data_IF_443559077651
#
_entry.id   IF_443559077651
#
_cell.length_a   1.000
_cell.length_b   1.000
_cell.length_c   1.000
_cell.angle_alpha   90.00
_cell.angle_beta   90.00
_cell.angle_gamma   90.00
#
_symmetry.space_group_name_H-M   'P 1'
#
loop_
_entity.id
_entity.type
_entity.pdbx_description
1 polymer ?
#
# COMPACT_ATOMS: atom_id res chain seq x y z
N UNK A 1 1.19 -8.03 -17.26
CA UNK A 1 0.13 -8.15 -16.41
C UNK A 1 1.49 -7.59 -15.17
N UNK A 2 1.43 -5.83 -14.63
CA UNK A 2 1.60 -5.61 -13.81
C UNK A 2 0.61 -5.01 -13.06
N UNK A 3 0.51 -5.44 -11.72
CA UNK A 3 0.09 -4.38 -11.17
C UNK A 3 0.18 -5.25 -9.56
N UNK A 4 1.48 -5.83 -9.01
CA UNK A 4 2.09 -6.22 -7.56
C UNK A 4 3.47 -5.04 -7.55
N UNK A 5 3.51 -4.06 -8.53
CA UNK A 5 4.54 -2.88 -8.51
C UNK A 5 4.06 -1.98 -7.44
N UNK A 6 2.99 -1.93 -6.81
CA UNK A 6 2.66 -1.00 -5.61
C UNK A 6 2.68 -1.77 -4.40
N UNK A 7 2.51 -3.03 -4.22
CA UNK A 7 2.82 -4.32 -3.08
C UNK A 7 4.24 -4.09 -2.90
N UNK A 8 5.35 -4.45 -4.21
CA UNK A 8 6.18 -4.55 -3.81
C UNK A 8 7.27 -3.44 -3.62
N UNK A 9 6.47 -1.88 -4.43
CA UNK A 9 6.83 -0.49 -3.94
C UNK A 9 6.82 0.14 -2.63
N UNK A 10 6.16 -0.50 -2.14
CA UNK A 10 5.77 -0.24 -0.60
C UNK A 10 6.64 -0.75 0.49
N UNK A 11 6.68 -2.33 0.11
CA UNK A 11 7.75 -3.46 0.64
C UNK A 11 9.03 -2.69 0.20
N UNK A 12 9.46 -2.34 -1.08
CA UNK A 12 10.62 -2.08 -1.50
C UNK A 12 11.25 -0.70 -0.48
N UNK A 13 9.73 0.47 -0.05
CA UNK A 13 10.53 1.64 0.20
C UNK A 13 10.46 1.10 1.77
N UNK A 14 9.93 -0.11 2.27
CA UNK A 14 10.62 -0.17 3.51
C UNK A 14 11.86 -0.98 3.85
N UNK A 15 11.89 -1.66 2.49
CA UNK A 15 13.20 -2.37 2.14
C UNK A 15 14.54 -1.72 1.59
N UNK A 16 14.52 -0.54 1.48
CA UNK A 16 15.43 0.50 0.06
C UNK A 16 16.19 0.60 1.12
N UNK A 17 16.95 0.84 2.41
CA UNK A 17 17.74 0.96 2.86
C UNK A 17 18.50 -0.59 3.18
N UNK A 18 18.94 -1.41 2.43
CA UNK A 18 19.84 -2.26 2.79
C UNK A 18 21.10 -1.73 3.07
N UNK A 19 21.07 -1.96 4.50
CA UNK A 19 22.71 -1.71 4.58
C UNK A 19 24.29 -1.98 3.46
N UNK A 20 25.07 -1.33 2.90
CA UNK A 20 26.09 -2.10 2.60
C UNK A 20 26.37 -3.54 2.43
N UNK A 21 26.45 -4.23 3.58
CA UNK A 21 26.43 -5.32 4.00
C UNK A 21 25.60 -6.47 3.50
N UNK A 22 24.42 -5.91 2.84
CA UNK A 22 23.13 -6.79 3.05
C UNK A 22 23.21 -6.45 1.33
N UNK A 23 23.75 -5.76 0.43
CA UNK A 23 23.81 -5.45 -0.78
C UNK A 23 25.18 -5.95 -1.01
N UNK A 24 26.55 -6.53 -0.29
CA UNK A 24 27.67 -7.04 -0.75
C UNK A 24 27.48 -8.46 -0.53
N UNK A 25 26.53 -9.03 0.29
CA UNK A 25 26.83 -10.26 0.30
C UNK A 25 25.35 -10.84 -0.66
N UNK A 26 24.57 -9.93 -0.97
CA UNK A 26 23.42 -10.20 -2.15
C UNK A 26 24.68 -10.36 -3.36
N UNK A 27 25.51 -9.34 -3.93
CA UNK A 27 26.10 -9.59 -5.20
C UNK A 27 27.48 -10.56 -4.99
N UNK A 28 28.17 -11.45 -4.17
CA UNK A 28 28.84 -12.17 -3.83
C UNK A 28 28.21 -13.60 -4.20
N UNK A 29 27.25 -14.26 -4.14
CA UNK A 29 26.23 -15.06 -3.71
C UNK A 29 25.04 -15.56 -5.22
N UNK A 30 25.57 -14.54 -6.35
CA UNK A 30 24.48 -14.48 -7.52
C UNK A 30 25.87 -15.50 -8.37
N UNK A 31 25.70 -16.80 -8.38
CA UNK A 31 26.59 -17.20 -9.78
C UNK A 31 25.22 -17.42 -10.84
N UNK A 32 25.42 -17.15 -12.07
CA UNK A 32 24.57 -17.36 -13.56
C UNK A 32 23.98 -18.75 -13.01
N UNK A 33 22.52 -18.11 -13.24
CA UNK A 33 21.46 -19.29 -13.83
C UNK A 33 21.47 -19.87 -14.52
N UNK A 34 21.94 -21.68 -14.96
CA UNK A 34 21.35 -22.33 -16.12
C UNK A 34 20.24 -23.07 -15.67
N UNK A 35 19.24 -23.39 -16.66
CA UNK A 35 17.91 -23.82 -16.24
C UNK A 35 17.91 -25.39 -16.29
N UNK A 36 18.08 -25.60 -15.14
CA UNK A 36 17.25 -27.05 -14.48
C UNK A 36 16.46 -27.32 -13.51
N UNK A 37 15.31 -27.49 -13.05
CA UNK A 37 14.35 -27.29 -12.28
C UNK A 37 14.84 -27.93 -10.94
N UNK A 38 16.23 -28.12 -10.69
CA UNK A 38 16.66 -29.15 -9.53
C UNK A 38 16.89 -28.29 -8.30
N UNK A 39 17.73 -26.89 -8.72
CA UNK A 39 17.90 -25.77 -8.00
C UNK A 39 17.13 -25.34 -6.80
N UNK A 40 15.89 -25.29 -6.12
CA UNK A 40 15.31 -24.62 -5.61
C UNK A 40 15.99 -24.38 -4.15
N UNK A 41 16.43 -25.59 -3.48
CA UNK A 41 16.48 -26.00 -2.35
C UNK A 41 18.01 -24.85 -1.67
N UNK A 42 19.03 -24.27 -2.24
CA UNK A 42 20.13 -23.60 -2.08
C UNK A 42 19.27 -22.19 -1.43
N UNK A 43 18.04 -21.62 -2.85
CA UNK A 43 17.53 -20.56 -2.51
C UNK A 43 16.67 -20.39 -1.43
N UNK A 44 15.80 -21.38 -1.27
CA UNK A 44 15.01 -21.54 -0.38
C UNK A 44 16.05 -21.22 1.23
N UNK A 45 16.96 -22.22 1.32
CA UNK A 45 17.84 -22.10 3.00
C UNK A 45 18.53 -20.34 2.37
N UNK A 46 18.68 -19.64 1.42
CA UNK A 46 18.93 -18.35 1.77
C UNK A 46 17.69 -17.48 2.20
N UNK A 47 16.99 -17.46 1.54
CA UNK A 47 15.94 -16.99 1.95
C UNK A 47 15.01 -17.14 3.44
N UNK A 48 15.17 -18.55 4.05
CA UNK A 48 15.03 -18.89 5.26
C UNK A 48 16.18 -18.18 6.12
N UNK A 49 17.37 -18.11 5.73
CA UNK A 49 18.45 -17.48 6.48
C UNK A 49 18.26 -15.96 6.74
N UNK A 50 17.44 -15.41 5.77
CA UNK A 50 17.62 -13.60 5.71
C UNK A 50 16.20 -13.22 6.38
N UNK A 51 15.26 -14.27 6.37
CA UNK A 51 13.91 -14.29 7.04
C UNK A 51 14.39 -14.67 9.24
N UNK A 52 15.24 -15.35 9.05
CA UNK A 52 15.75 -15.21 10.21
C UNK A 52 16.53 -14.58 10.93
N UNK A 53 17.19 -13.24 10.25
CA UNK A 53 17.62 -12.14 10.26
C UNK A 53 17.37 -11.19 11.44
N UNK A 54 17.64 -11.04 12.45
CA UNK A 54 17.37 -10.10 13.56
C UNK A 54 16.73 -8.73 13.25
N UNK A 55 17.11 -8.41 11.82
CA UNK A 55 17.14 -6.88 11.10
C UNK A 55 15.43 -7.52 10.85
N UNK A 56 15.64 -8.25 9.82
CA UNK A 56 14.20 -8.32 9.46
C UNK A 56 13.34 -9.12 10.40
N UNK A 57 12.85 -9.48 11.44
CA UNK A 57 12.42 -10.13 12.17
C UNK A 57 12.10 -8.60 13.34
N UNK A 58 13.10 -7.58 13.37
CA UNK A 58 12.33 -6.29 14.14
C UNK A 58 11.37 -5.45 13.14
N UNK A 59 11.97 -5.55 11.53
CA UNK A 59 11.31 -4.46 10.72
C UNK A 59 9.91 -5.40 10.80
N UNK A 60 9.85 -6.38 10.63
CA UNK A 60 8.33 -6.91 10.53
C UNK A 60 7.35 -6.82 11.86
N UNK A 61 7.80 -7.31 13.07
CA UNK A 61 7.62 -7.11 14.36
C UNK A 61 7.33 -4.91 14.48
N UNK A 62 7.79 -4.38 13.97
CA UNK A 62 7.27 -3.13 13.81
C UNK A 62 6.20 -2.69 12.70
N UNK A 63 5.86 -3.43 11.40
CA UNK A 63 5.09 -3.29 10.51
C UNK A 63 3.90 -4.21 11.05
N UNK A 64 3.42 -5.04 11.95
CA UNK A 64 2.95 -5.53 12.61
C UNK A 64 2.35 -4.83 13.60
N UNK A 65 2.96 -4.20 14.66
CA UNK A 65 2.87 -3.33 15.50
C UNK A 65 1.79 -2.30 15.19
N UNK A 66 2.13 -1.77 13.95
CA UNK A 66 1.63 -0.46 13.77
C UNK A 66 1.22 0.01 12.26
N UNK A 67 0.93 -1.26 11.55
CA UNK A 67 0.38 -1.17 9.74
C UNK A 67 -0.59 -2.49 10.11
N UNK A 68 -0.73 -3.38 11.03
CA UNK A 68 -1.53 -4.53 10.65
C UNK A 68 -2.86 -4.46 10.15
N UNK A 69 -3.35 -3.06 10.05
CA UNK A 69 -4.82 -2.89 10.20
C UNK A 69 -4.79 -2.12 8.31
N UNK A 70 -3.57 -1.92 7.60
CA UNK A 70 -3.42 -1.90 6.44
C UNK A 70 -3.83 -2.84 5.36
N UNK A 71 -3.65 -4.08 5.38
CA UNK A 71 -4.17 -5.21 5.18
C UNK A 71 -5.75 -5.32 4.60
N UNK A 72 -6.20 -5.01 5.89
CA UNK A 72 -7.84 -4.74 6.03
C UNK A 72 -8.28 -4.25 5.45
N UNK A 73 -8.12 -3.07 5.83
CA UNK A 73 -8.18 -1.32 4.94
C UNK A 73 -8.21 -1.62 3.34
N UNK A 74 -7.61 -2.02 2.68
CA UNK A 74 -7.29 -2.58 1.37
C UNK A 74 -8.38 -3.74 0.74
N UNK A 75 -8.46 -4.69 1.92
CA UNK A 75 -9.37 -5.62 1.47
C UNK A 75 -10.90 -5.38 1.68
N UNK A 76 -11.31 -4.07 2.29
CA UNK A 76 -12.77 -3.36 2.44
C UNK A 76 -12.61 -2.92 1.30
N UNK A 77 -11.63 -1.72 0.96
CA UNK A 77 -12.26 -1.07 -0.10
C UNK A 77 -11.68 -1.70 -1.70
N UNK A 78 -11.46 -3.04 -1.69
CA UNK A 78 -11.40 -3.88 -2.83
C UNK A 78 -12.96 -4.68 -2.82
N UNK A 79 -13.27 -4.48 -1.68
CA UNK A 79 -14.88 -4.91 -1.81
C UNK A 79 -15.90 -4.37 -2.15
N UNK A 80 -16.60 -5.03 -3.65
CA UNK A 80 -17.80 -4.30 -4.30
C UNK A 80 -18.82 -3.97 -3.43
N UNK A 81 -19.38 -3.06 -3.88
CA UNK A 81 -20.78 -2.40 -3.12
C UNK A 81 -20.05 -1.31 -2.05
N UNK A 82 -19.27 -1.10 -1.59
CA UNK A 82 -19.02 -0.61 -0.56
C UNK A 82 -19.40 1.36 -1.39
N UNK A 83 -19.97 1.88 -0.28
CA UNK A 83 -20.44 3.21 -0.48
C UNK A 83 -18.97 4.34 -0.38
N UNK A 84 -19.97 5.30 -1.40
CA UNK A 84 -17.74 6.50 -1.67
C UNK A 84 -17.70 6.89 0.02
N UNK A 85 -18.54 7.24 0.76
CA UNK A 85 -18.64 7.31 1.99
C UNK A 85 -17.56 6.50 2.82
N UNK A 86 -18.27 5.32 3.15
CA UNK A 86 -17.58 4.32 3.53
C UNK A 86 -16.08 4.03 3.29
N UNK A 87 -15.64 4.31 2.05
CA UNK A 87 -14.57 4.06 1.55
C UNK A 87 -13.85 4.81 2.11
N UNK A 88 -13.88 6.62 2.36
CA UNK A 88 -13.22 7.46 2.86
C UNK A 88 -13.23 7.85 4.03
N UNK A 89 -14.20 7.18 5.01
CA UNK A 89 -14.27 6.50 6.66
C UNK A 89 -12.94 5.72 6.43
N UNK A 90 -12.91 4.58 5.39
CA UNK A 90 -11.76 3.59 6.04
C UNK A 90 -10.66 4.20 5.67
N UNK A 91 -10.71 5.03 4.24
CA UNK A 91 -9.08 5.66 3.99
C UNK A 91 -8.75 7.10 5.06
N UNK A 92 -9.86 7.78 6.10
CA UNK A 92 -9.36 8.34 7.18
C UNK A 92 -9.06 7.92 8.56
N UNK A 93 -9.54 6.52 8.37
CA UNK A 93 -9.08 5.09 9.43
C UNK A 93 -7.44 4.89 8.92
N UNK A 94 -6.99 4.77 8.20
CA UNK A 94 -6.24 4.39 7.13
C UNK A 94 -4.87 5.92 8.09
N UNK A 95 -5.49 6.91 7.43
CA UNK A 95 -4.89 8.32 7.35
C UNK A 95 -4.37 7.97 9.16
N UNK A 96 -5.29 7.80 9.82
CA UNK A 96 -5.13 8.17 11.31
C UNK A 96 -4.04 7.17 11.84
N UNK A 97 -4.29 6.23 11.09
CA UNK A 97 -2.81 4.86 11.90
C UNK A 97 -1.42 5.01 11.67
N UNK A 98 -1.83 5.67 9.83
CA UNK A 98 -0.31 6.60 9.48
C UNK A 98 0.41 7.56 10.59
N UNK A 99 -0.57 8.40 10.77
CA UNK A 99 -0.37 9.54 10.97
C UNK A 99 0.12 9.68 12.75
N UNK A 100 -0.24 8.11 13.43
CA UNK A 100 0.39 7.98 14.57
C UNK A 100 1.60 6.89 14.97
N UNK A 101 2.33 6.84 13.38
CA UNK A 101 3.46 5.59 13.80
C UNK A 101 4.18 6.40 14.11
N UNK A 102 4.97 5.56 15.12
CA UNK A 102 6.45 6.59 15.39
C UNK A 102 7.77 6.06 15.34
N UNK A 103 8.74 7.17 15.08
CA UNK A 103 10.24 7.29 13.90
C UNK A 103 10.24 7.37 13.25
N UNK A 104 11.77 7.25 12.50
CA UNK A 104 11.71 7.51 11.48
C UNK A 104 11.03 6.83 9.88
N UNK A 105 10.96 5.42 10.24
CA UNK A 105 10.09 4.39 9.79
C UNK A 105 8.14 4.79 9.49
N UNK A 106 7.89 5.65 10.17
CA UNK A 106 6.54 6.09 10.62
C UNK A 106 6.47 6.97 9.97
N UNK A 107 7.04 8.37 10.03
CA UNK A 107 7.22 9.31 8.45
C UNK A 107 7.76 9.50 7.63
N UNK A 108 8.53 8.39 7.08
CA UNK A 108 8.51 8.19 5.55
C UNK A 108 7.14 7.73 5.21
N UNK A 109 6.54 6.99 5.63
CA UNK A 109 5.42 5.85 5.45
C UNK A 109 4.70 7.18 5.26
N UNK A 110 4.20 8.11 6.30
CA UNK A 110 3.71 9.52 6.10
C UNK A 110 3.60 10.64 5.10
N UNK A 111 4.65 10.25 4.96
CA UNK A 111 5.21 11.27 3.62
C UNK A 111 4.76 10.91 1.85
N UNK A 112 5.33 9.33 2.33
CA UNK A 112 4.42 8.65 1.03
C UNK A 112 3.10 8.66 0.94
N UNK A 113 2.35 7.94 1.67
CA UNK A 113 1.26 8.64 2.17
C UNK A 113 0.44 9.96 1.34
N UNK A 114 1.14 10.99 1.96
CA UNK A 114 0.09 11.95 1.90
C UNK A 114 0.79 12.53 -0.20
N UNK A 115 1.93 12.30 -0.48
CA UNK A 115 2.57 12.12 -1.73
C UNK A 115 1.46 11.43 -2.59
N UNK A 116 0.99 10.06 -2.05
CA UNK A 116 -0.06 9.67 -3.08
C UNK A 116 -1.42 10.09 -2.92
N UNK A 117 -1.73 10.78 -2.46
CA UNK A 117 -3.31 11.11 -2.05
C UNK A 117 -3.07 12.57 -2.97
N UNK A 118 -2.29 13.52 -2.35
CA UNK A 118 -2.16 14.72 -3.02
C UNK A 118 -1.78 14.57 -5.35
N UNK A 119 -1.35 13.63 -5.10
CA UNK A 119 -0.92 12.84 -6.91
C UNK A 119 -2.33 12.15 -7.61
N UNK A 120 -3.13 12.27 -6.73
CA UNK A 120 -4.44 11.53 -7.27
C UNK A 120 -5.88 12.43 -7.23
N UNK A 121 -5.87 13.12 -8.07
CA UNK A 121 -6.15 14.06 -8.72
C UNK A 121 -7.95 13.60 -8.88
N UNK A 122 -7.93 12.04 -9.21
CA UNK A 122 -9.83 11.69 -9.18
C UNK A 122 -10.02 11.67 -7.99
N UNK A 123 -8.82 11.21 -6.74
CA UNK A 123 -9.34 11.07 -5.48
C UNK A 123 -10.13 12.21 -4.76
N UNK A 124 -9.25 12.98 -5.35
CA UNK A 124 -10.15 14.34 -5.25
C UNK A 124 -11.16 15.09 -5.46
N UNK A 125 -11.76 14.76 -6.98
CA UNK A 125 -12.86 14.83 -7.47
C UNK A 125 -14.14 13.37 -6.77
N UNK A 126 -13.42 12.64 -6.63
CA UNK A 126 -14.54 11.73 -5.99
C UNK A 126 -14.94 12.02 -4.13
N UNK A 127 -14.30 12.83 -3.33
CA UNK A 127 -13.80 13.40 -2.61
C UNK A 127 -15.07 14.39 -2.50
N UNK A 128 -15.02 15.50 -3.53
CA UNK A 128 -15.89 16.37 -3.37
C UNK A 128 -17.15 16.07 -4.16
N UNK A 129 -17.52 14.46 -4.86
CA UNK A 129 -18.50 14.09 -4.95
C UNK A 129 -19.31 13.49 -3.54
N UNK A 130 -18.53 12.61 -3.05
CA UNK A 130 -18.86 12.36 -1.40
C UNK A 130 -18.94 13.34 -0.75
N UNK A 131 -19.12 13.97 -0.78
CA UNK A 131 -19.01 15.74 0.53
C UNK A 131 -20.76 16.50 -0.23
N UNK A 132 -21.17 16.30 -1.56
CA UNK A 132 -22.55 16.79 -2.50
C UNK A 132 -23.08 15.15 -1.56
N UNK A 133 -22.88 14.09 -1.77
CA UNK A 133 -24.16 12.89 -1.09
C UNK A 133 -24.22 13.25 0.10
N UNK A 134 -23.23 13.66 0.90
CA UNK A 134 -23.89 14.13 2.54
C UNK A 134 -24.28 15.55 2.41
N UNK A 135 -24.84 15.90 1.51
CA UNK A 135 -25.37 17.72 1.45
C UNK A 135 -24.54 18.51 1.49
N UNK A 136 -23.16 18.63 1.21
CA UNK A 136 -22.00 19.74 1.11
C UNK A 136 -22.36 20.47 -0.41
N UNK A 137 -22.22 22.25 -0.15
CA UNK A 137 -22.33 22.53 -1.40
C UNK A 137 -21.04 22.29 -2.49
N UNK A 138 -20.44 21.73 -3.47
CA UNK A 138 -19.50 21.84 -4.02
C UNK A 138 -20.13 22.51 -5.83
N UNK A 139 -19.23 23.12 -6.17
CA UNK A 139 -19.01 23.00 -7.70
C UNK A 139 -18.67 22.30 -8.54
N UNK A 140 -19.29 20.86 -8.53
CA UNK A 140 -19.16 19.91 -9.68
C UNK A 140 -19.78 20.30 -10.96
N UNK A 141 -18.76 20.02 -12.27
CA UNK A 141 -19.91 20.23 -13.08
C UNK A 141 -19.64 18.73 -14.08
N UNK A 142 -21.03 18.60 -13.54
CA UNK A 142 -21.51 17.12 -13.27
C UNK A 142 -22.91 17.02 -12.92
N UNK A 143 -23.62 16.55 -13.98
CA UNK A 143 -25.51 16.31 -13.93
C UNK A 143 -26.11 16.08 -12.58
N UNK A 144 -26.97 16.30 -11.92
CA UNK A 144 -27.24 15.14 -10.53
C UNK A 144 -27.18 14.03 -11.06
N UNK A 145 -28.06 13.00 -11.90
CA UNK A 145 -28.15 12.00 -11.99
C UNK A 145 -26.39 10.90 -11.76
N UNK A 146 -25.54 11.88 -12.26
CA UNK A 146 -24.22 11.43 -12.78
C UNK A 146 -23.61 10.86 -11.22
N UNK A 147 -24.00 12.30 -10.52
CA UNK A 147 -23.62 12.87 -8.74
C UNK A 147 -23.86 11.07 -7.75
N UNK A 148 -25.77 11.34 -8.04
CA UNK A 148 -26.15 9.84 -7.78
C UNK A 148 -25.67 8.71 -7.85
N UNK A 149 -25.46 8.40 -9.84
CA UNK A 149 -24.82 6.81 -9.54
C UNK A 149 -23.37 6.90 -9.05
N UNK A 150 -23.08 7.82 -8.77
CA UNK A 150 -21.52 7.68 -8.59
C UNK A 150 -21.35 7.02 -6.55
N UNK A 151 -22.61 7.17 -6.07
CA UNK A 151 -22.39 6.13 -4.32
C UNK A 151 -22.07 4.93 -4.22
N UNK A 152 -21.73 3.85 -5.01
CA UNK A 152 -21.00 2.66 -5.19
C UNK A 152 -19.70 3.01 -6.23
N UNK A 153 -19.30 4.18 -6.15
CA UNK A 153 -18.06 4.12 -7.59
C UNK A 153 -16.99 3.45 -6.61
N UNK A 154 -16.45 2.07 -7.21
CA UNK A 154 -14.95 1.40 -6.98
C UNK A 154 -13.66 2.80 -6.57
N UNK A 155 -13.11 2.77 -5.68
CA UNK A 155 -11.71 3.52 -5.32
C UNK A 155 -10.80 2.39 -6.12
N UNK A 156 -10.88 1.64 -6.57
CA UNK A 156 -9.49 0.75 -6.80
C UNK A 156 -9.69 0.67 -8.37
N UNK A 157 -8.96 0.75 -9.09
CA UNK A 157 -8.74 1.15 -10.67
C UNK A 157 -8.71 -0.53 -11.21
N UNK A 158 -8.55 -1.57 -10.69
CA UNK A 158 -8.21 -2.88 -11.06
C UNK A 158 -9.03 -3.80 -9.97
N UNK A 159 -10.24 -4.51 -11.04
CA UNK A 159 -11.41 -5.48 -10.09
C UNK A 159 -9.68 -6.70 -9.47
N UNK A 160 -10.23 -7.49 -8.91
CA UNK A 160 -9.54 -8.68 -7.68
C UNK A 160 -10.01 -9.72 -7.72
#
# INVERSE_FOLDING_TARGET
MYYSVIFVAILLIIFAAPSETVKRKLAENIPRIDDSVEEYAPQVKIAQTIFNSSEVVQKLAYIQSNFSFIPTAIKKLETQGLSLNQSFETLDAVKTIVEAAPGEIGQRVKEKFNSVMQNNYALNRLLAISKVQRGAIADLKMPPNQIASMKYAPMVSCDV
#
